data_IF_187213990923
#
_entry.id   IF_187213990923
#
_cell.length_a   1.000
_cell.length_b   1.000
_cell.length_c   1.000
_cell.angle_alpha   90.00
_cell.angle_beta   90.00
_cell.angle_gamma   90.00
#
_symmetry.space_group_name_H-M   'P 1'
#
loop_
_entity.id
_entity.type
_entity.pdbx_description
1 polymer ?
#
# COMPACT_ATOMS: atom_id res chain seq x y z
N UNK A 1 43.41 56.23 39.53
CA UNK A 1 43.60 56.48 38.21
C UNK A 1 43.68 55.43 37.15
N UNK A 2 42.85 55.64 35.79
CA UNK A 2 42.81 54.73 34.60
C UNK A 2 41.66 53.24 35.10
N UNK A 3 40.78 53.01 34.27
CA UNK A 3 40.12 53.55 32.86
C UNK A 3 39.03 52.79 32.80
N UNK A 4 37.67 53.55 32.81
CA UNK A 4 36.39 52.32 32.57
C UNK A 4 35.98 52.74 30.74
N UNK A 5 35.96 51.83 30.20
CA UNK A 5 35.64 52.03 28.68
C UNK A 5 33.80 51.80 28.10
N UNK A 6 33.56 52.55 28.06
CA UNK A 6 32.05 53.18 27.78
C UNK A 6 32.24 52.41 26.27
N UNK A 7 31.35 51.53 25.93
CA UNK A 7 31.06 51.10 24.07
C UNK A 7 29.73 51.76 24.46
N UNK A 8 29.34 52.82 23.24
CA UNK A 8 28.59 53.29 22.67
C UNK A 8 27.81 52.73 21.51
N UNK A 9 26.62 52.12 21.60
CA UNK A 9 25.98 51.84 20.42
C UNK A 9 25.56 52.23 19.68
N UNK A 10 26.12 52.06 18.46
CA UNK A 10 25.92 52.35 17.19
C UNK A 10 24.34 51.23 16.05
N UNK A 11 23.17 51.86 16.06
CA UNK A 11 21.99 50.68 15.65
C UNK A 11 22.27 51.65 14.27
N UNK A 12 22.94 50.37 12.97
CA UNK A 12 22.73 50.87 12.05
C UNK A 12 21.70 50.28 11.32
N UNK A 13 20.44 50.63 10.69
CA UNK A 13 19.62 50.65 9.97
C UNK A 13 19.47 49.48 8.21
N UNK A 14 19.79 48.40 8.18
CA UNK A 14 19.71 47.79 6.74
C UNK A 14 18.90 47.62 6.04
N UNK A 15 18.80 48.41 4.49
CA UNK A 15 17.77 47.98 3.72
C UNK A 15 16.95 46.97 3.61
N UNK A 16 15.53 46.68 3.29
CA UNK A 16 15.16 45.21 2.60
C UNK A 16 15.78 45.27 1.43
N UNK A 17 16.17 43.73 1.55
CA UNK A 17 16.75 43.32 0.32
C UNK A 17 15.24 42.82 -0.84
N UNK A 18 15.43 43.25 -2.33
CA UNK A 18 14.52 43.16 -2.70
C UNK A 18 14.50 41.48 -3.15
N UNK A 19 13.19 41.14 -3.47
CA UNK A 19 13.00 39.73 -3.85
C UNK A 19 13.58 39.55 -5.14
N UNK A 20 14.50 38.38 -5.17
CA UNK A 20 15.14 37.89 -6.12
C UNK A 20 13.88 37.26 -6.90
N UNK A 21 13.24 37.01 -8.07
CA UNK A 21 12.73 35.59 -8.94
C UNK A 21 13.26 34.32 -8.46
N UNK A 22 12.29 33.38 -7.92
CA UNK A 22 12.83 32.15 -8.08
C UNK A 22 13.32 31.43 -8.82
N UNK A 23 14.65 30.86 -8.87
CA UNK A 23 15.48 30.36 -9.70
C UNK A 23 14.63 28.91 -9.91
N UNK A 24 14.39 28.35 -11.22
CA UNK A 24 13.78 28.00 -12.17
C UNK A 24 14.37 26.15 -11.21
N UNK A 25 14.52 25.02 -10.79
CA UNK A 25 15.01 24.21 -9.88
C UNK A 25 14.32 23.65 -9.32
N UNK A 26 13.69 23.75 -8.88
CA UNK A 26 13.00 22.75 -7.26
C UNK A 26 11.81 22.53 -7.58
N UNK A 27 10.91 22.20 -8.30
CA UNK A 27 9.93 21.10 -8.85
C UNK A 27 10.18 19.59 -9.12
N UNK A 28 10.99 19.09 -7.58
CA UNK A 28 10.80 17.90 -7.27
C UNK A 28 10.89 17.59 -5.86
N UNK A 29 9.23 17.67 -5.10
CA UNK A 29 9.38 17.20 -3.60
C UNK A 29 8.27 17.26 -2.92
N UNK A 30 6.71 16.86 -3.69
CA UNK A 30 6.06 16.04 -3.30
C UNK A 30 5.79 14.75 -3.64
N UNK A 31 5.61 13.18 -2.89
CA UNK A 31 5.65 12.14 -3.18
C UNK A 31 4.36 11.87 -4.49
N UNK A 32 3.02 12.44 -3.99
CA UNK A 32 2.36 12.51 -4.64
C UNK A 32 1.51 13.95 -4.27
N UNK A 33 0.60 14.35 -5.59
CA UNK A 33 0.13 15.39 -5.98
C UNK A 33 -1.06 15.53 -4.89
N UNK A 34 -2.14 16.31 -4.32
CA UNK A 34 -2.98 15.94 -3.46
C UNK A 34 -4.33 15.41 -3.99
N UNK A 35 -4.62 15.24 -5.26
CA UNK A 35 -5.65 14.05 -5.43
C UNK A 35 -5.14 13.26 -6.29
N UNK A 36 -3.75 13.18 -6.56
CA UNK A 36 -3.08 12.30 -7.29
C UNK A 36 -3.18 10.44 -6.41
N UNK A 37 -3.76 10.06 -7.04
CA UNK A 37 -3.85 8.15 -6.90
C UNK A 37 -4.75 7.89 -5.25
N UNK A 38 -5.77 9.36 -5.61
CA UNK A 38 -6.95 9.18 -5.03
C UNK A 38 -8.24 8.35 -5.33
N UNK A 39 -9.02 7.64 -5.28
CA UNK A 39 -10.09 7.13 -5.27
C UNK A 39 -11.30 8.23 -5.82
N UNK A 40 -11.61 8.13 -7.04
CA UNK A 40 -12.50 9.10 -7.66
C UNK A 40 -13.98 8.33 -8.10
N UNK A 41 -14.83 9.15 -7.21
CA UNK A 41 -16.24 8.47 -7.17
C UNK A 41 -17.28 9.34 -7.53
N UNK A 42 -17.98 8.64 -8.39
CA UNK A 42 -19.60 10.06 -8.77
C UNK A 42 -20.37 10.07 -7.81
N UNK A 43 -20.48 11.70 -7.14
CA UNK A 43 -21.53 11.79 -6.55
C UNK A 43 -22.32 11.29 -5.76
N UNK A 44 -23.26 10.20 -6.52
CA UNK A 44 -24.44 9.82 -6.53
C UNK A 44 -23.91 8.54 -5.72
N UNK A 45 -22.76 7.87 -5.51
CA UNK A 45 -22.08 6.78 -5.26
C UNK A 45 -21.53 7.34 -3.24
N UNK A 46 -21.56 8.82 -3.41
CA UNK A 46 -21.00 9.35 -2.04
C UNK A 46 -21.45 8.90 -0.72
N UNK A 47 -22.46 8.44 -0.55
CA UNK A 47 -23.63 7.66 0.54
C UNK A 47 -22.86 6.06 1.04
N UNK A 48 -22.27 5.48 -0.05
CA UNK A 48 -21.48 4.43 0.09
C UNK A 48 -19.98 4.22 0.65
N UNK A 49 -19.34 5.48 0.63
CA UNK A 49 -17.76 5.90 1.33
C UNK A 49 -18.13 6.75 2.46
N UNK A 50 -19.53 6.64 3.14
CA UNK A 50 -19.44 7.60 4.35
C UNK A 50 -18.19 7.02 5.72
N UNK A 51 -17.32 8.35 6.40
CA UNK A 51 -16.44 8.49 6.73
C UNK A 51 -14.80 7.60 6.09
N UNK A 52 -15.01 7.91 4.62
CA UNK A 52 -13.89 7.83 4.30
C UNK A 52 -13.41 9.53 3.20
N UNK A 53 -12.08 9.30 3.05
CA UNK A 53 -11.84 10.37 2.12
C UNK A 53 -11.45 10.48 0.62
N UNK A 54 -12.28 10.85 0.03
CA UNK A 54 -12.47 10.54 -1.64
C UNK A 54 -12.24 11.51 -2.26
N UNK A 55 -12.28 11.44 -3.37
CA UNK A 55 -12.63 12.85 -4.41
C UNK A 55 -13.75 12.30 -5.19
N UNK A 56 -15.01 13.12 -4.89
CA UNK A 56 -15.93 13.31 -5.61
C UNK A 56 -16.28 13.91 -6.91
N UNK A 57 -16.72 13.32 -7.81
CA UNK A 57 -16.71 14.25 -9.38
C UNK A 57 -18.21 14.18 -9.93
N UNK A 58 -18.58 15.73 -10.21
CA UNK A 58 -19.83 15.54 -10.26
C UNK A 58 -20.42 17.42 -11.07
N UNK A 59 -21.50 17.53 -11.86
CA UNK A 59 -21.88 19.12 -11.67
C UNK A 59 -23.04 19.88 -11.01
N UNK A 60 -22.27 21.11 -10.66
CA UNK A 60 -22.96 21.31 -9.27
C UNK A 60 -23.70 21.93 -10.60
N UNK A 61 -25.28 21.96 -9.69
CA UNK A 61 -26.01 22.90 -10.98
C UNK A 61 -26.94 23.82 -9.71
N UNK A 62 -26.43 23.96 -8.56
CA UNK A 62 -26.78 25.43 -7.93
C UNK A 62 -25.74 25.74 -6.97
N UNK A 63 -26.48 26.83 -5.87
CA UNK A 63 -25.65 27.26 -4.45
C UNK A 63 -26.64 27.76 -4.19
N UNK A 64 -26.41 27.98 -2.41
CA UNK A 64 -27.32 28.03 -1.55
C UNK A 64 -26.45 28.90 -0.49
N UNK A 65 -26.58 30.23 0.14
CA UNK A 65 -25.90 31.00 0.74
C UNK A 65 -26.53 30.79 2.44
N UNK A 66 -25.96 30.56 3.32
CA UNK A 66 -26.41 30.52 4.81
C UNK A 66 -25.74 31.28 5.71
N UNK A 67 -25.85 31.86 7.35
CA UNK A 67 -25.17 32.24 7.71
C UNK A 67 -23.90 31.66 8.46
N UNK A 68 -24.00 30.47 8.24
CA UNK A 68 -22.95 29.16 8.23
C UNK A 68 -21.84 29.29 6.85
N UNK A 69 -22.12 29.24 6.16
CA UNK A 69 -21.34 29.59 5.00
C UNK A 69 -22.35 29.33 3.30
N UNK A 70 -21.69 28.14 2.66
CA UNK A 70 -21.99 28.59 1.21
C UNK A 70 -22.40 26.95 0.78
N UNK A 71 -23.50 26.31 0.39
CA UNK A 71 -23.56 25.14 0.51
C UNK A 71 -23.72 24.99 -1.67
N UNK A 72 -22.98 23.89 -2.05
CA UNK A 72 -23.11 23.71 -3.33
C UNK A 72 -23.81 22.53 -3.27
N UNK A 73 -24.71 22.36 -4.35
CA UNK A 73 -25.59 21.04 -4.64
C UNK A 73 -25.03 20.61 -6.37
N UNK A 74 -24.97 19.05 -6.46
CA UNK A 74 -25.28 18.10 -7.71
C UNK A 74 -26.05 18.00 -7.81
N UNK A 75 -27.43 18.03 -7.13
CA UNK A 75 -28.70 18.03 -7.11
C UNK A 75 -29.87 18.63 -6.16
N UNK A 76 -30.86 18.44 -6.83
CA UNK A 76 -31.77 19.26 -6.07
C UNK A 76 -31.94 19.18 -4.33
N UNK A 77 -32.03 20.25 -3.60
CA UNK A 77 -31.93 19.92 -2.34
C UNK A 77 -33.20 18.95 -1.43
N UNK A 78 -34.16 18.76 -2.41
CA UNK A 78 -35.11 17.83 -1.77
C UNK A 78 -34.93 16.65 -2.03
N UNK A 79 -33.83 16.28 -2.79
CA UNK A 79 -33.20 14.47 -3.06
C UNK A 79 -32.30 14.47 -1.74
N UNK A 80 -31.98 15.17 -1.02
CA UNK A 80 -30.75 14.84 -0.17
C UNK A 80 -29.57 14.08 -0.69
N UNK A 81 -29.20 14.64 -1.43
CA UNK A 81 -28.07 13.93 -2.01
C UNK A 81 -26.62 14.72 -1.64
N UNK A 82 -25.48 14.27 -2.07
CA UNK A 82 -23.94 14.67 -1.55
C UNK A 82 -24.69 16.53 -1.99
N UNK A 83 -23.71 17.36 -0.43
CA UNK A 83 -23.65 18.23 -0.80
C UNK A 83 -22.30 19.47 -0.24
N UNK A 84 -21.84 20.00 -1.19
CA UNK A 84 -20.50 20.37 -0.61
C UNK A 84 -20.69 21.74 0.19
N UNK A 85 -20.42 21.83 1.60
CA UNK A 85 -20.08 23.28 2.25
C UNK A 85 -18.72 23.71 2.13
N UNK A 86 -18.87 24.80 2.32
CA UNK A 86 -17.87 26.27 2.24
C UNK A 86 -17.88 26.84 3.44
N UNK A 87 -17.22 26.40 4.78
CA UNK A 87 -17.44 27.59 5.83
C UNK A 87 -17.22 28.66 5.84
N UNK A 88 -18.30 29.65 6.18
CA UNK A 88 -17.88 31.28 6.41
C UNK A 88 -16.50 31.61 6.13
N UNK A 89 -15.81 31.13 7.58
CA UNK A 89 -14.11 31.49 7.58
C UNK A 89 -13.24 30.94 6.51
N UNK A 90 -13.72 30.31 5.44
CA UNK A 90 -12.95 29.56 4.57
C UNK A 90 -13.39 30.93 3.06
N UNK A 91 -14.80 31.67 3.19
CA UNK A 91 -14.67 31.55 1.67
C UNK A 91 -13.50 32.94 1.27
N UNK A 92 -12.85 33.58 2.76
CA UNK A 92 -11.58 35.10 2.01
C UNK A 92 -10.86 34.20 1.64
N UNK A 93 -10.39 32.79 1.48
CA UNK A 93 -9.79 32.00 0.72
C UNK A 93 -9.83 32.01 -0.56
N UNK A 94 -11.44 32.39 -1.21
CA UNK A 94 -11.45 31.74 -2.76
C UNK A 94 -11.00 32.91 -3.08
N UNK A 95 -10.83 33.06 -4.62
CA UNK A 95 -10.57 34.07 -5.40
C UNK A 95 -11.78 34.75 -5.83
N UNK A 96 -12.54 34.24 -6.23
CA UNK A 96 -13.81 33.76 -7.11
C UNK A 96 -14.70 33.73 -6.16
N UNK A 97 -16.24 34.40 -5.57
CA UNK A 97 -17.27 33.93 -4.77
C UNK A 97 -17.34 33.19 -5.38
N UNK A 98 -17.74 31.76 -4.30
CA UNK A 98 -17.98 30.22 -4.72
C UNK A 98 -19.54 30.10 -5.28
N UNK A 99 -20.25 30.65 -4.91
CA UNK A 99 -21.93 30.70 -5.23
C UNK A 99 -22.09 31.06 -6.42
N UNK A 100 -20.97 32.37 -7.36
CA UNK A 100 -21.33 32.45 -8.75
C UNK A 100 -20.42 31.45 -9.46
N UNK A 101 -18.79 31.29 -8.64
CA UNK A 101 -18.03 30.30 -9.63
C UNK A 101 -17.74 28.89 -10.47
N UNK A 102 -18.95 28.34 -9.28
CA UNK A 102 -18.78 26.74 -9.38
C UNK A 102 -20.45 26.18 -10.16
N UNK A 103 -21.05 26.79 -9.70
CA UNK A 103 -22.62 26.60 -10.45
C UNK A 103 -22.52 26.67 -11.98
N UNK A 104 -23.13 25.18 -12.67
CA UNK A 104 -23.43 24.88 -14.32
C UNK A 104 -22.04 24.03 -14.37
N UNK A 105 -20.70 23.96 -13.25
CA UNK A 105 -19.30 23.38 -14.05
C UNK A 105 -19.56 21.72 -13.50
N UNK A 106 -18.51 21.37 -13.73
CA UNK A 106 -18.38 19.71 -13.72
C UNK A 106 -17.25 20.38 -12.23
N UNK A 107 -17.02 19.65 -11.19
CA UNK A 107 -15.91 19.91 -10.31
C UNK A 107 -15.61 18.78 -10.27
N UNK A 108 -14.37 18.20 -9.13
CA UNK A 108 -13.26 17.35 -8.65
C UNK A 108 -13.68 18.17 -7.00
N UNK A 109 -13.98 17.52 -6.11
CA UNK A 109 -13.96 17.55 -4.69
C UNK A 109 -13.36 16.67 -4.11
N UNK A 110 -12.18 17.08 -3.21
CA UNK A 110 -11.33 16.04 -1.95
C UNK A 110 -12.24 16.55 -0.82
N UNK A 111 -12.38 15.27 -0.04
CA UNK A 111 -12.33 15.66 1.69
C UNK A 111 -13.55 14.18 1.69
N UNK A 112 -13.61 14.64 3.42
CA UNK A 112 -14.15 13.22 3.83
C UNK A 112 -15.57 13.74 3.73
N UNK A 113 -16.26 12.61 3.23
CA UNK A 113 -17.75 12.18 3.35
C UNK A 113 -18.49 11.82 4.58
N UNK A 114 -19.26 12.43 5.45
CA UNK A 114 -19.43 13.07 6.40
C UNK A 114 -20.87 13.17 6.42
N UNK A 115 -22.05 12.84 7.54
CA UNK A 115 -23.32 13.25 7.61
C UNK A 115 -23.38 14.41 8.70
N UNK A 116 -24.28 15.24 8.12
CA UNK A 116 -25.05 16.12 8.00
C UNK A 116 -26.51 16.26 7.91
N UNK A 117 -27.30 16.01 9.27
CA UNK A 117 -28.66 15.66 9.41
C UNK A 117 -29.45 14.46 8.68
N UNK A 118 -28.96 13.81 8.29
CA UNK A 118 -28.84 12.98 7.60
C UNK A 118 -28.91 12.66 6.04
N UNK A 119 -27.59 13.15 5.57
CA UNK A 119 -27.10 14.07 4.44
C UNK A 119 -25.64 13.59 4.21
N UNK A 120 -25.48 13.36 2.84
CA UNK A 120 -24.19 13.09 3.02
C UNK A 120 -23.36 14.36 2.88
N UNK A 121 -22.53 15.21 3.30
CA UNK A 121 -21.53 15.96 2.74
C UNK A 121 -20.00 15.87 2.85
N UNK A 122 -19.76 17.13 2.19
CA UNK A 122 -18.05 17.14 2.09
C UNK A 122 -17.98 18.58 2.81
N UNK A 123 -17.19 19.15 3.56
CA UNK A 123 -16.50 19.85 4.16
C UNK A 123 -15.53 20.42 2.82
N UNK A 124 -15.43 22.02 2.68
CA UNK A 124 -14.49 22.26 1.82
C UNK A 124 -13.50 23.56 2.72
N UNK A 125 -12.84 23.91 3.27
CA UNK A 125 -12.13 24.71 4.07
C UNK A 125 -11.31 25.32 3.44
N UNK A 126 -10.69 24.65 2.33
CA UNK A 126 -9.29 25.68 1.36
C UNK A 126 -9.80 25.78 0.09
N UNK A 127 -9.68 26.40 -0.93
CA UNK A 127 -10.07 26.49 -2.03
C UNK A 127 -9.09 25.48 -3.21
N UNK A 128 -8.04 24.61 -2.22
CA UNK A 128 -7.43 23.39 -3.51
C UNK A 128 -8.34 22.21 -3.40
N UNK A 129 -9.13 22.39 -2.29
CA UNK A 129 -10.02 21.02 -2.20
C UNK A 129 -11.29 21.02 -3.29
N UNK A 130 -11.34 21.92 -3.99
CA UNK A 130 -12.41 21.88 -5.33
C UNK A 130 -11.80 22.65 -6.21
N UNK A 131 -11.61 21.77 -7.40
CA UNK A 131 -11.48 22.49 -9.04
C UNK A 131 -12.54 21.88 -9.51
N UNK A 132 -12.47 22.89 -10.95
CA UNK A 132 -13.32 23.12 -11.87
C UNK A 132 -12.56 22.26 -13.37
N UNK A 133 -13.51 20.93 -13.53
CA UNK A 133 -13.07 20.17 -14.37
C UNK A 133 -13.04 20.44 -15.59
N UNK A 134 -12.55 20.56 -17.10
CA UNK A 134 -13.45 20.25 -18.44
C UNK A 134 -14.05 18.94 -18.24
N UNK A 135 -15.46 19.04 -18.82
CA UNK A 135 -16.25 17.91 -19.23
C UNK A 135 -15.88 16.73 -19.69
N UNK A 136 -15.12 16.59 -20.54
CA UNK A 136 -13.74 15.59 -20.99
C UNK A 136 -13.30 14.59 -19.62
N UNK A 137 -12.79 15.49 -18.84
CA UNK A 137 -12.36 14.91 -17.59
C UNK A 137 -13.06 14.12 -16.24
N UNK A 138 -14.35 14.49 -16.83
CA UNK A 138 -15.61 14.47 -15.46
C UNK A 138 -15.79 13.18 -16.19
N UNK A 139 -15.49 12.65 -17.11
CA UNK A 139 -15.79 10.85 -17.43
C UNK A 139 -15.04 10.08 -15.82
N UNK A 140 -15.33 9.61 -15.00
CA UNK A 140 -14.70 8.66 -14.31
C UNK A 140 -13.91 8.01 -14.93
N UNK A 141 -12.19 8.24 -14.34
CA UNK A 141 -11.63 6.82 -15.02
C UNK A 141 -12.02 5.45 -14.47
N UNK A 142 -12.90 4.71 -15.49
CA UNK A 142 -13.36 3.99 -14.99
C UNK A 142 -11.76 2.54 -14.96
N UNK A 143 -11.72 2.03 -13.55
CA UNK A 143 -10.49 1.21 -13.37
C UNK A 143 -10.42 0.05 -14.77
N UNK A 144 -9.41 0.16 -15.65
CA UNK A 144 -9.70 -0.82 -16.76
C UNK A 144 -9.49 -2.69 -16.03
N UNK A 145 -10.60 -2.62 -16.43
CA UNK A 145 -10.71 -4.67 -15.71
C UNK A 145 -9.49 -5.05 -16.59
N UNK A 146 -8.51 -5.09 -15.85
CA UNK A 146 -7.63 -6.21 -17.04
C UNK A 146 -7.93 -7.88 -16.37
N UNK A 147 -8.63 -8.11 -18.17
CA UNK A 147 -8.83 -9.81 -17.75
C UNK A 147 -7.98 -10.86 -16.88
N UNK A 148 -8.27 -11.31 -16.12
CA UNK A 148 -7.03 -12.85 -16.09
C UNK A 148 -7.34 -13.76 -16.77
N UNK A 149 -5.35 -13.82 -16.81
CA UNK A 149 -4.82 -14.89 -18.19
C UNK A 149 -6.31 -15.83 -18.52
N UNK A 150 -6.50 -15.65 -19.76
CA UNK A 150 -7.69 -16.91 -20.28
C UNK A 150 -7.20 -18.39 -20.52
N UNK A 151 -6.29 -18.41 -20.35
CA UNK A 151 -6.08 -20.00 -19.89
C UNK A 151 -6.01 -20.65 -18.72
N UNK A 152 -6.71 -20.22 -17.66
CA UNK A 152 -7.24 -20.87 -16.55
C UNK A 152 -5.86 -20.82 -15.86
N UNK A 153 -4.82 -20.16 -15.65
CA UNK A 153 -3.38 -19.83 -14.81
C UNK A 153 -3.95 -18.58 -14.20
N UNK A 154 -3.03 -18.95 -12.78
CA UNK A 154 -3.12 -17.48 -12.26
C UNK A 154 -1.39 -17.26 -11.94
N UNK A 155 -0.51 -16.25 -12.06
CA UNK A 155 0.59 -15.82 -11.71
C UNK A 155 0.20 -15.41 -9.95
N UNK A 156 0.90 -15.89 -9.41
CA UNK A 156 0.93 -15.39 -7.88
C UNK A 156 3.03 -14.62 -7.65
N UNK A 157 2.73 -13.82 -7.29
CA UNK A 157 4.14 -12.95 -7.45
C UNK A 157 4.72 -12.86 -5.82
N UNK A 158 5.49 -12.04 -5.26
CA UNK A 158 5.98 -11.91 -3.89
C UNK A 158 6.79 -10.88 -4.35
N UNK A 159 7.07 -9.66 -3.67
CA UNK A 159 8.08 -8.46 -3.62
C UNK A 159 8.22 -7.78 -2.36
N UNK A 160 8.99 -7.94 -2.00
CA UNK A 160 9.46 -6.79 -1.29
C UNK A 160 9.82 -5.18 -1.30
N UNK A 161 9.12 -4.65 -0.75
CA UNK A 161 9.74 -3.14 -1.89
C UNK A 161 10.28 -2.17 -1.16
N UNK A 162 10.62 -2.03 0.03
CA UNK A 162 11.71 -1.85 0.32
C UNK A 162 11.24 -0.34 1.00
N UNK A 163 10.66 -0.53 1.96
CA UNK A 163 9.22 0.69 2.78
C UNK A 163 9.07 1.39 2.03
N UNK A 164 7.93 0.95 1.01
CA UNK A 164 7.03 2.02 0.37
C UNK A 164 6.20 2.98 1.66
N UNK A 165 6.99 3.35 2.08
CA UNK A 165 5.99 4.49 2.84
C UNK A 165 5.82 6.05 2.69
N UNK A 166 5.22 6.97 3.26
CA UNK A 166 4.71 8.38 2.86
C UNK A 166 5.33 9.31 3.44
N UNK A 167 4.44 10.61 3.47
CA UNK A 167 5.14 11.69 4.26
C UNK A 167 4.71 12.23 5.07
N UNK A 168 3.60 11.22 5.55
CA UNK A 168 2.83 11.72 6.76
C UNK A 168 3.07 11.07 7.91
N UNK A 169 3.73 11.48 9.05
CA UNK A 169 4.00 10.91 10.47
C UNK A 169 1.87 9.93 11.25
N UNK A 170 2.62 8.89 11.50
CA UNK A 170 1.67 8.00 12.33
C UNK A 170 1.70 8.26 13.64
N UNK A 171 0.90 9.00 13.83
CA UNK A 171 1.06 8.93 15.74
C UNK A 171 1.11 7.62 16.34
N UNK A 172 1.00 6.55 15.91
CA UNK A 172 0.84 5.04 16.52
C UNK A 172 1.98 4.81 16.37
N UNK A 173 2.89 4.63 15.04
CA UNK A 173 4.13 3.92 14.82
C UNK A 173 5.23 4.94 14.91
N UNK A 174 6.70 4.71 14.87
CA UNK A 174 7.44 4.98 15.00
C UNK A 174 8.28 5.11 13.26
N UNK A 175 7.40 5.37 12.74
CA UNK A 175 8.15 5.87 11.48
C UNK A 175 9.32 7.21 10.89
N UNK A 176 9.32 8.41 11.61
CA UNK A 176 9.70 9.18 11.95
C UNK A 176 11.48 9.21 11.23
N UNK A 177 11.50 7.82 11.61
CA UNK A 177 13.20 7.77 11.08
C UNK A 177 13.19 7.22 9.75
N UNK A 178 12.02 6.76 9.14
CA UNK A 178 11.79 5.54 7.72
C UNK A 178 11.50 7.21 6.76
N UNK A 179 12.49 7.18 5.98
CA UNK A 179 12.16 8.14 4.75
C UNK A 179 11.00 7.73 4.01
N UNK A 180 10.30 8.29 3.54
CA UNK A 180 9.19 8.51 1.88
C UNK A 180 9.80 7.97 1.40
N UNK A 181 9.00 6.85 0.56
CA UNK A 181 9.74 6.73 -0.64
C UNK A 181 9.69 7.41 -1.87
N UNK A 182 10.72 7.82 -2.02
CA UNK A 182 10.72 9.27 -3.17
C UNK A 182 9.81 8.78 -4.30
N UNK A 183 9.45 9.68 -5.35
CA UNK A 183 8.64 9.10 -6.73
C UNK A 183 9.23 8.48 -7.74
N UNK A 184 10.35 9.28 -7.82
CA UNK A 184 11.34 8.38 -8.98
C UNK A 184 11.33 6.49 -8.48
N UNK A 185 11.68 6.53 -7.28
CA UNK A 185 12.00 5.19 -6.65
C UNK A 185 10.70 4.16 -7.08
N UNK A 186 9.41 5.15 -6.65
CA UNK A 186 7.93 4.03 -7.00
C UNK A 186 7.69 4.05 -8.40
N UNK A 187 7.83 5.01 -9.09
CA UNK A 187 8.43 4.77 -10.77
C UNK A 187 8.63 3.23 -11.40
N UNK A 188 10.14 3.46 -10.72
CA UNK A 188 10.77 2.17 -11.11
C UNK A 188 10.14 0.53 -10.39
N UNK A 189 9.72 0.61 -9.00
CA UNK A 189 8.92 -0.46 -8.58
C UNK A 189 7.87 -0.78 -9.42
N UNK A 190 6.70 0.53 -9.88
CA UNK A 190 6.05 0.14 -10.60
C UNK A 190 6.19 -0.28 -11.93
N UNK A 191 7.32 -0.01 -12.52
CA UNK A 191 8.24 -0.51 -13.67
C UNK A 191 8.27 -2.31 -13.84
N UNK A 192 8.90 -2.53 -12.58
CA UNK A 192 9.36 -4.14 -11.82
C UNK A 192 7.87 -4.85 -11.99
N UNK A 193 7.12 -3.87 -11.27
CA UNK A 193 5.70 -4.94 -11.07
C UNK A 193 5.21 -5.28 -12.62
N UNK A 194 4.89 -4.45 -13.40
CA UNK A 194 4.89 -4.40 -14.69
C UNK A 194 5.50 -5.77 -15.07
N UNK A 195 6.56 -5.81 -15.10
CA UNK A 195 7.26 -6.85 -15.56
C UNK A 195 7.06 -8.49 -14.90
N UNK A 196 7.08 -8.27 -13.69
CA UNK A 196 6.06 -10.11 -12.89
C UNK A 196 4.85 -9.62 -13.01
N UNK A 197 3.97 -8.84 -13.51
CA UNK A 197 2.54 -9.37 -14.57
C UNK A 197 2.22 -10.15 -13.53
N UNK A 198 1.79 -10.36 -12.22
CA UNK A 198 0.85 -10.71 -11.11
C UNK A 198 -0.08 -10.75 -11.46
N UNK A 199 -1.09 -11.85 -11.39
CA UNK A 199 -2.89 -11.87 -11.31
C UNK A 199 -2.56 -11.00 -9.58
N UNK A 200 -2.15 -12.06 -8.47
CA UNK A 200 -2.26 -12.03 -7.48
C UNK A 200 -0.67 -11.34 -6.72
N UNK A 201 -0.20 -10.77 -6.47
CA UNK A 201 0.79 -10.07 -5.81
C UNK A 201 0.96 -9.93 -4.28
N UNK A 202 1.66 -10.68 -3.40
CA UNK A 202 1.99 -10.73 -2.14
C UNK A 202 3.22 -9.41 -2.24
N UNK A 203 2.69 -8.19 -0.88
CA UNK A 203 4.11 -7.62 -0.92
C UNK A 203 4.32 -7.06 0.96
N UNK A 204 5.50 -7.12 0.74
CA UNK A 204 6.42 -6.71 2.07
C UNK A 204 6.71 -5.17 2.12
N UNK A 205 6.67 -4.66 3.69
CA UNK A 205 7.40 -3.34 3.65
C UNK A 205 6.72 -2.41 2.70
N UNK A 206 5.18 -2.10 3.30
CA UNK A 206 4.18 -1.18 2.98
C UNK A 206 3.99 -0.48 3.93
N UNK A 207 3.94 0.57 4.36
CA UNK A 207 3.78 1.22 5.36
C UNK A 207 1.71 0.89 5.59
N UNK A 208 1.14 1.39 5.20
CA UNK A 208 -0.39 1.68 5.25
C UNK A 208 -0.88 1.01 4.23
N UNK A 209 -2.10 0.89 4.37
CA UNK A 209 -3.50 0.73 2.94
C UNK A 209 -3.40 2.00 2.20
N UNK A 210 -3.35 3.15 2.50
CA UNK A 210 -3.65 4.37 1.53
C UNK A 210 -2.50 4.68 0.99
N UNK A 211 -0.96 4.92 1.43
CA UNK A 211 -0.25 5.03 0.46
C UNK A 211 -0.05 3.93 -0.75
N UNK A 212 -0.13 2.38 -0.19
CA UNK A 212 -0.47 1.74 -1.42
C UNK A 212 -1.72 1.74 -2.22
N UNK A 213 -2.74 1.80 -1.47
CA UNK A 213 -4.03 2.48 -2.93
C UNK A 213 -3.14 3.28 -4.07
N UNK A 214 -2.75 4.58 -3.53
CA UNK A 214 -2.42 5.89 -4.28
C UNK A 214 -1.37 5.39 -4.92
N UNK A 215 -0.19 4.58 -4.60
CA UNK A 215 0.53 4.11 -5.15
C UNK A 215 0.24 2.94 -6.73
N UNK A 216 -1.17 2.38 -6.39
CA UNK A 216 -1.71 1.73 -7.77
C UNK A 216 -2.44 2.76 -8.16
N UNK A 217 -2.98 3.15 -8.05
CA UNK A 217 -3.99 4.15 -8.75
C UNK A 217 -3.19 5.14 -9.65
N UNK A 218 -2.18 5.97 -9.07
CA UNK A 218 -1.08 6.49 -10.15
C UNK A 218 -0.41 5.63 -11.44
N UNK A 219 0.36 4.73 -10.65
CA UNK A 219 0.99 3.82 -11.28
C UNK A 219 0.66 2.69 -11.97
N UNK A 220 -0.24 2.04 -11.52
CA UNK A 220 -0.78 0.92 -11.80
C UNK A 220 -2.05 0.85 -12.16
N UNK A 221 -2.57 1.44 -12.34
CA UNK A 221 -4.44 1.47 -12.50
C UNK A 221 -4.63 1.08 -14.49
N UNK A 222 -4.00 0.64 -14.86
CA UNK A 222 -4.09 0.17 -15.77
C UNK A 222 -3.82 -1.40 -15.87
N UNK A 223 -3.44 -1.95 -14.47
CA UNK A 223 -2.97 -3.48 -14.43
C UNK A 223 -4.11 -3.94 -13.69
N UNK A 224 -5.05 -3.90 -13.22
CA UNK A 224 -6.76 -4.36 -13.22
C UNK A 224 -6.32 -4.92 -11.64
N UNK A 225 -5.32 -4.36 -10.85
CA UNK A 225 -5.50 -4.77 -9.24
C UNK A 225 -6.68 -3.85 -8.48
N UNK A 226 -7.38 -4.56 -8.71
CA UNK A 226 -8.71 -4.43 -8.36
C UNK A 226 -9.61 -4.47 -6.81
N UNK A 227 -8.48 -4.69 -6.06
CA UNK A 227 -8.45 -5.14 -4.67
C UNK A 227 -6.94 -5.03 -4.07
N UNK A 228 -6.84 -4.25 -3.02
CA UNK A 228 -5.89 -3.88 -2.16
C UNK A 228 -6.56 -4.35 -1.06
N UNK A 229 -5.60 -5.43 -0.09
CA UNK A 229 -5.46 -5.66 0.96
C UNK A 229 -4.28 -5.29 1.56
N UNK A 230 -4.36 -4.72 2.97
CA UNK A 230 -3.56 -4.53 3.99
C UNK A 230 -4.11 -4.44 5.51
N UNK A 231 -3.81 -4.80 6.33
CA UNK A 231 -4.01 -4.75 7.69
C UNK A 231 -2.57 -4.33 8.51
N UNK A 232 -3.04 -3.48 9.16
CA UNK A 232 -1.80 -2.96 10.22
C UNK A 232 -1.05 -4.15 11.27
N UNK A 233 0.11 -4.22 11.53
CA UNK A 233 0.87 -5.13 12.07
C UNK A 233 1.11 -4.69 13.96
N UNK A 234 1.88 -5.26 14.09
CA UNK A 234 2.56 -5.15 15.48
C UNK A 234 3.89 -4.58 15.32
N UNK A 235 4.53 -4.21 14.36
CA UNK A 235 5.44 -3.68 13.95
C UNK A 235 5.60 -2.07 14.36
N UNK A 236 6.80 -1.84 15.17
CA UNK A 236 6.91 -0.55 15.97
C UNK A 236 7.31 0.39 14.67
N UNK A 237 7.86 0.48 13.63
CA UNK A 237 7.88 0.99 12.46
C UNK A 237 6.71 1.07 11.34
N UNK A 238 5.72 0.02 11.87
CA UNK A 238 4.43 0.40 10.79
C UNK A 238 4.77 -0.03 9.07
N UNK A 239 5.68 -1.05 9.57
CA UNK A 239 6.30 -2.20 8.59
C UNK A 239 5.34 -3.61 8.29
N UNK A 240 4.24 -2.97 7.27
CA UNK A 240 3.18 -4.59 6.61
C UNK A 240 3.46 -5.03 5.80
N UNK A 241 2.62 -5.92 5.82
CA UNK A 241 2.37 -7.44 4.65
C UNK A 241 0.85 -6.54 3.68
N UNK A 242 1.05 -6.70 2.45
CA UNK A 242 -0.27 -6.85 1.69
C UNK A 242 -0.26 -7.59 0.47
N UNK A 243 -1.51 -7.34 -0.27
CA UNK A 243 -2.27 -8.40 -1.19
C UNK A 243 -2.58 -7.22 -2.21
N UNK A 244 -1.97 -7.20 -3.88
CA UNK A 244 -2.90 -6.92 -4.56
C UNK A 244 -3.20 -8.06 -5.44
N UNK A 245 -4.29 -7.96 -5.95
CA UNK A 245 -5.27 -8.99 -6.55
C UNK A 245 -6.30 -8.42 -8.07
N UNK A 246 -5.92 -8.62 -9.02
CA UNK A 246 -7.05 -8.88 -10.34
C UNK A 246 -7.80 -9.52 -9.71
N UNK A 247 -8.27 -10.94 -9.23
CA UNK A 247 -9.24 -11.91 -8.82
C UNK A 247 -9.95 -11.46 -7.51
N UNK A 248 -11.32 -11.71 -7.79
CA UNK A 248 -11.86 -11.53 -6.50
C UNK A 248 -11.10 -11.76 -5.22
N UNK A 249 -11.50 -10.97 -3.94
CA UNK A 249 -10.80 -11.69 -2.41
C UNK A 249 -12.04 -11.46 -1.67
N UNK A 250 -11.98 -12.75 -1.26
CA UNK A 250 -12.67 -13.18 -0.03
C UNK A 250 -12.52 -12.81 1.58
N UNK A 251 -12.52 -13.61 2.70
CA UNK A 251 -12.24 -13.04 3.72
C UNK A 251 -10.61 -13.13 3.65
N UNK A 252 -10.57 -11.83 4.82
CA UNK A 252 -9.15 -11.67 5.28
C UNK A 252 -8.98 -12.18 6.29
N UNK A 253 -8.05 -12.85 6.99
CA UNK A 253 -7.50 -13.07 8.34
C UNK A 253 -6.30 -12.21 8.81
N UNK A 254 -6.64 -11.72 9.63
CA UNK A 254 -4.90 -11.02 10.60
C UNK A 254 -4.60 -12.49 11.34
N UNK A 255 -3.54 -12.78 11.87
CA UNK A 255 -2.55 -13.53 12.99
C UNK A 255 -2.07 -13.15 13.99
N UNK A 256 -1.73 -11.55 14.23
CA UNK A 256 -0.99 -10.67 14.19
C UNK A 256 -1.30 -10.51 15.84
N UNK A 257 -2.66 -11.68 16.35
CA UNK A 257 -2.79 -11.23 17.62
C UNK A 257 -2.35 -12.74 18.10
N UNK A 258 -2.00 -13.58 17.60
CA UNK A 258 -1.96 -14.49 18.06
C UNK A 258 -0.55 -14.90 18.94
N UNK A 259 -0.54 -15.09 20.46
CA UNK A 259 0.40 -15.36 21.43
C UNK A 259 1.10 -16.98 21.83
N UNK A 260 2.52 -17.01 21.34
CA UNK A 260 3.27 -18.18 21.15
C UNK A 260 4.42 -18.30 21.84
N UNK A 261 4.84 -19.39 22.62
CA UNK A 261 6.58 -19.06 23.71
C UNK A 261 7.33 -18.48 23.34
N UNK A 262 8.70 -17.86 23.52
CA UNK A 262 9.74 -17.41 22.96
C UNK A 262 10.53 -18.84 23.58
N UNK A 263 11.35 -19.15 22.86
CA UNK A 263 12.54 -20.14 23.63
C UNK A 263 13.55 -19.56 24.58
N UNK A 264 13.73 -18.29 24.74
CA UNK A 264 14.72 -17.56 25.99
C UNK A 264 13.36 -16.96 26.85
N UNK A 265 12.21 -17.36 26.58
CA UNK A 265 11.32 -16.95 28.29
C UNK A 265 10.70 -15.73 27.18
N UNK A 266 8.95 -16.11 27.90
CA UNK A 266 8.39 -15.60 27.77
C UNK A 266 7.20 -15.60 26.60
N UNK A 267 6.22 -15.02 26.12
CA UNK A 267 5.39 -14.91 25.17
C UNK A 267 5.51 -13.75 23.99
N UNK A 268 5.41 -13.93 22.61
CA UNK A 268 5.76 -13.35 21.79
C UNK A 268 4.18 -13.16 20.62
N UNK A 269 4.10 -12.22 20.03
CA UNK A 269 3.17 -12.35 19.44
C UNK A 269 4.06 -11.75 17.71
N UNK A 270 3.59 -12.25 16.48
CA UNK A 270 3.69 -11.81 14.94
C UNK A 270 4.21 -10.13 15.18
N UNK A 271 5.34 -10.09 14.91
CA UNK A 271 6.21 -8.90 15.23
C UNK A 271 5.23 -8.13 13.54
N UNK A 272 5.22 -8.40 12.44
CA UNK A 272 4.56 -8.03 11.46
C UNK A 272 3.55 -9.66 11.29
N UNK A 273 2.28 -9.33 10.31
CA UNK A 273 1.37 -10.23 9.98
C UNK A 273 1.61 -11.56 9.98
N UNK A 274 0.91 -12.87 9.98
CA UNK A 274 0.96 -13.38 8.84
C UNK A 274 -0.23 -13.28 7.80
N UNK A 275 -0.23 -12.29 6.95
CA UNK A 275 -1.24 -12.14 6.42
C UNK A 275 -2.13 -13.04 5.13
N UNK A 276 -3.59 -13.92 5.90
CA UNK A 276 -4.05 -14.59 4.99
C UNK A 276 -5.16 -13.87 4.29
N UNK A 277 -5.06 -14.07 3.09
CA UNK A 277 -5.99 -13.55 1.68
C UNK A 277 -6.57 -14.43 1.19
N UNK A 278 -8.06 -14.39 1.03
CA UNK A 278 -8.96 -15.73 0.52
C UNK A 278 -9.05 -14.77 -0.77
N UNK A 279 -9.11 -15.78 -2.13
CA UNK A 279 -8.44 -15.53 -3.23
C UNK A 279 -9.96 -16.42 -4.26
N UNK A 280 -11.03 -15.70 -4.53
CA UNK A 280 -12.19 -16.61 -4.98
C UNK A 280 -12.34 -16.05 -6.66
N UNK A 281 -11.66 -16.77 -7.25
CA UNK A 281 -11.74 -17.03 -8.91
C UNK A 281 -13.11 -17.07 -9.07
N UNK A 282 -13.79 -16.64 -10.55
CA UNK A 282 -15.26 -16.60 -10.35
C UNK A 282 -15.84 -18.27 -10.82
N UNK A 283 -14.56 -18.71 -11.67
CA UNK A 283 -15.01 -20.18 -12.35
C UNK A 283 -13.68 -20.97 -11.95
N UNK A 284 -13.33 -21.26 -10.75
CA UNK A 284 -12.18 -22.01 -9.91
C UNK A 284 -12.48 -22.52 -8.34
N UNK A 285 -12.24 -23.62 -7.79
CA UNK A 285 -12.40 -23.29 -6.41
C UNK A 285 -11.39 -21.84 -5.83
N UNK A 286 -11.47 -21.78 -4.42
CA UNK A 286 -10.90 -21.06 -3.88
C UNK A 286 -9.56 -21.73 -3.49
N UNK A 287 -8.80 -20.59 -3.20
CA UNK A 287 -7.37 -20.42 -2.48
C UNK A 287 -7.16 -19.50 -1.79
N UNK A 288 -5.87 -19.84 -0.77
CA UNK A 288 -5.56 -18.91 0.16
C UNK A 288 -4.06 -18.51 -0.15
N UNK A 289 -3.71 -16.87 0.05
CA UNK A 289 -2.68 -16.61 -0.09
C UNK A 289 -2.23 -16.18 1.50
N UNK A 290 -1.01 -16.86 2.01
CA UNK A 290 -0.22 -15.98 2.92
C UNK A 290 0.75 -15.51 2.61
N UNK A 291 1.01 -14.43 3.08
CA UNK A 291 1.89 -13.36 3.00
C UNK A 291 3.19 -13.35 4.61
N UNK A 292 3.97 -13.34 4.49
CA UNK A 292 4.91 -13.39 5.50
C UNK A 292 6.06 -12.27 5.30
N UNK A 293 6.63 -11.76 6.36
CA UNK A 293 7.82 -11.08 6.76
C UNK A 293 8.16 -11.51 7.78
N UNK A 294 9.24 -12.42 7.83
CA UNK A 294 9.87 -12.57 9.15
C UNK A 294 10.63 -11.64 9.84
N UNK A 295 11.36 -11.59 10.95
CA UNK A 295 11.72 -10.57 11.85
C UNK A 295 13.51 -10.63 10.96
N UNK A 296 13.84 -9.05 10.71
CA UNK A 296 15.47 -9.02 9.54
C UNK A 296 16.75 -9.33 10.49
N UNK A 297 17.47 -10.28 9.96
CA UNK A 297 18.92 -10.27 10.46
C UNK A 297 19.78 -8.86 10.81
N UNK A 298 19.18 -7.80 10.21
CA UNK A 298 20.16 -6.61 10.03
C UNK A 298 19.90 -6.17 11.43
N UNK A 299 21.30 -5.95 12.08
CA UNK A 299 21.52 -4.72 13.44
C UNK A 299 21.59 -6.17 14.23
N UNK A 300 21.63 -7.55 14.22
CA UNK A 300 21.92 -8.33 14.85
C UNK A 300 22.82 -8.73 16.29
N UNK A 301 22.41 -8.23 17.54
CA UNK A 301 22.43 -8.53 18.60
C UNK A 301 21.61 -9.71 18.88
N UNK A 302 22.55 -10.71 19.87
CA UNK A 302 22.00 -12.03 19.85
C UNK A 302 20.35 -12.47 19.75
N UNK A 303 19.46 -11.21 19.96
CA UNK A 303 18.20 -11.85 20.27
C UNK A 303 17.35 -11.47 18.55
N UNK A 304 17.78 -11.55 17.70
CA UNK A 304 16.74 -11.57 16.67
C UNK A 304 16.17 -13.08 16.21
N UNK A 305 16.96 -14.24 16.56
CA UNK A 305 17.55 -15.55 16.14
C UNK A 305 16.22 -16.18 16.61
N UNK A 306 15.72 -16.51 17.90
CA UNK A 306 14.82 -16.79 18.30
C UNK A 306 13.40 -16.38 17.92
N UNK A 307 13.48 -14.95 18.23
CA UNK A 307 12.06 -14.89 17.22
C UNK A 307 11.47 -15.19 16.03
N UNK A 308 12.52 -15.17 14.96
CA UNK A 308 12.63 -15.77 13.94
C UNK A 308 12.35 -17.39 14.16
N UNK A 309 12.74 -18.06 14.63
CA UNK A 309 12.31 -19.20 15.26
C UNK A 309 10.99 -19.41 16.11
N UNK A 310 10.36 -18.79 16.77
CA UNK A 310 9.28 -18.71 17.18
C UNK A 310 8.43 -18.48 15.94
N UNK A 311 8.66 -17.55 14.97
CA UNK A 311 7.58 -16.89 14.11
C UNK A 311 7.27 -18.45 13.36
N UNK A 312 8.77 -18.78 12.77
CA UNK A 312 8.51 -19.61 11.70
C UNK A 312 7.45 -20.90 12.67
N UNK A 313 7.69 -21.71 13.87
CA UNK A 313 7.50 -22.52 14.40
C UNK A 313 5.56 -22.05 14.67
N UNK A 314 5.22 -20.84 15.06
CA UNK A 314 3.86 -20.96 14.84
C UNK A 314 3.02 -20.55 13.58
N UNK A 315 3.86 -20.16 12.38
CA UNK A 315 3.63 -20.74 10.69
C UNK A 315 3.70 -22.05 10.93
N UNK A 316 4.26 -22.68 10.67
CA UNK A 316 4.05 -24.40 10.55
C UNK A 316 2.90 -24.79 11.34
N UNK A 317 2.94 -24.74 12.64
CA UNK A 317 1.82 -24.76 13.48
C UNK A 317 0.33 -24.48 13.05
N UNK A 318 0.06 -23.42 12.58
CA UNK A 318 -1.30 -23.50 11.77
C UNK A 318 -0.92 -23.79 10.48
N UNK A 319 -0.42 -24.02 9.57
CA UNK A 319 -0.37 -24.78 8.27
C UNK A 319 -0.33 -26.29 8.89
N UNK A 320 0.09 -26.50 9.38
CA UNK A 320 -0.41 -28.19 10.01
C UNK A 320 -1.42 -28.45 10.35
N UNK A 321 -2.09 -27.42 11.55
CA UNK A 321 -3.62 -27.63 12.36
C UNK A 321 -4.70 -27.46 10.44
N UNK A 322 -4.59 -26.26 10.11
CA UNK A 322 -5.00 -26.20 8.77
C UNK A 322 -5.22 -27.97 7.77
N UNK A 323 -3.86 -28.10 7.93
CA UNK A 323 -3.60 -29.26 6.79
C UNK A 323 -4.13 -30.62 7.04
N UNK A 324 -4.15 -30.72 8.70
CA UNK A 324 -4.89 -31.92 9.40
C UNK A 324 -5.99 -32.02 9.18
N UNK A 325 -6.92 -30.76 8.73
CA UNK A 325 -8.40 -31.41 9.51
C UNK A 325 -8.70 -30.75 7.44
N UNK A 326 -8.01 -30.74 6.88
CA UNK A 326 -8.15 -30.34 5.42
C UNK A 326 -6.95 -30.65 4.65
N UNK A 327 -6.71 -32.09 3.91
CA UNK A 327 -5.42 -31.71 3.34
C UNK A 327 -5.31 -31.78 2.09
N UNK A 328 -6.67 -31.20 1.44
CA UNK A 328 -6.48 -30.84 0.24
C UNK A 328 -6.52 -29.44 0.01
N UNK A 329 -6.28 -28.47 1.31
CA UNK A 329 -6.35 -27.22 1.17
C UNK A 329 -5.45 -26.51 0.25
N UNK A 330 -5.74 -25.81 -0.83
CA UNK A 330 -5.04 -24.99 -1.57
C UNK A 330 -4.51 -23.73 -0.97
N UNK A 331 -3.40 -23.33 -0.84
CA UNK A 331 -2.81 -22.22 -0.54
C UNK A 331 -1.34 -22.12 -0.74
N UNK A 332 -1.12 -21.00 -0.56
CA UNK A 332 0.82 -20.57 -0.95
C UNK A 332 0.92 -19.47 -0.03
N UNK A 333 2.51 -19.57 0.75
CA UNK A 333 2.70 -18.79 1.61
C UNK A 333 4.22 -18.40 0.87
N UNK A 334 3.85 -17.00 0.62
CA UNK A 334 4.87 -16.13 0.06
C UNK A 334 5.56 -14.68 1.08
N UNK A 335 6.61 -14.42 0.70
CA UNK A 335 7.39 -13.20 1.00
C UNK A 335 8.52 -12.78 0.97
N UNK A 336 9.49 -12.25 2.30
CA UNK A 336 10.30 -12.24 2.71
C UNK A 336 10.60 -12.95 4.11
N UNK A 337 11.53 -14.06 4.08
CA UNK A 337 11.36 -14.89 4.98
C UNK A 337 13.01 -14.70 5.83
N UNK A 338 13.25 -13.30 5.21
CA UNK A 338 14.61 -12.78 5.90
C UNK A 338 15.84 -14.11 6.28
N UNK A 339 15.45 -15.14 6.01
CA UNK A 339 16.77 -16.46 6.18
C UNK A 339 16.46 -17.01 4.30
N UNK A 340 17.53 -17.74 4.66
CA UNK A 340 17.94 -19.03 3.72
C UNK A 340 17.51 -20.09 3.54
N UNK A 341 17.49 -21.04 2.87
CA UNK A 341 16.53 -21.88 2.22
C UNK A 341 16.81 -23.39 2.96
N UNK A 342 18.21 -23.60 3.35
CA UNK A 342 18.61 -24.59 4.62
C UNK A 342 18.67 -24.23 6.00
N UNK A 343 18.47 -22.83 6.32
CA UNK A 343 18.07 -21.93 7.68
C UNK A 343 17.27 -22.87 8.44
N UNK A 344 17.55 -23.09 9.87
CA UNK A 344 16.43 -23.41 10.28
C UNK A 344 14.73 -23.08 10.41
N UNK A 345 14.71 -21.84 10.35
CA UNK A 345 13.32 -21.50 10.71
C UNK A 345 12.49 -21.58 9.07
N UNK A 346 13.34 -21.70 7.98
CA UNK A 346 12.76 -22.21 6.35
C UNK A 346 12.66 -23.70 6.86
N UNK A 347 13.76 -24.27 7.10
CA UNK A 347 13.09 -25.81 7.24
C UNK A 347 11.81 -26.32 8.08
N UNK A 348 11.42 -25.09 9.60
CA UNK A 348 10.46 -25.39 9.82
C UNK A 348 9.39 -25.12 9.34
N UNK A 349 8.85 -24.08 8.87
CA UNK A 349 8.12 -23.57 8.10
C UNK A 349 7.81 -24.84 7.26
N UNK A 350 8.91 -25.30 6.42
CA UNK A 350 8.46 -26.26 4.79
C UNK A 350 8.11 -27.63 5.61
N UNK A 351 8.76 -28.04 6.87
CA UNK A 351 8.02 -29.04 7.88
C UNK A 351 8.76 -30.54 6.81
N UNK A 352 7.38 -31.23 6.79
CA UNK A 352 8.23 -32.66 6.45
C UNK A 352 7.21 -33.70 6.31
N UNK A 353 7.68 -34.75 4.99
CA UNK A 353 6.35 -35.99 5.40
C UNK A 353 5.02 -35.15 4.10
N UNK A 354 4.00 -36.02 4.11
CA UNK A 354 2.69 -35.81 3.50
C UNK A 354 2.32 -33.93 3.61
N UNK A 355 2.35 -33.34 4.25
CA UNK A 355 2.22 -31.78 4.73
C UNK A 355 3.68 -30.91 4.06
N UNK A 356 4.73 -31.70 4.09
CA UNK A 356 5.53 -30.62 3.19
C UNK A 356 5.26 -29.69 2.20
N UNK A 357 5.59 -28.29 2.44
CA UNK A 357 5.33 -27.41 1.77
C UNK A 357 6.47 -27.83 0.58
N UNK A 358 6.13 -26.80 -0.68
CA UNK A 358 7.16 -27.34 -1.93
C UNK A 358 7.57 -25.81 -2.38
N UNK A 359 8.26 -25.69 -2.55
CA UNK A 359 8.92 -24.52 -3.80
C UNK A 359 9.53 -25.31 -4.79
N UNK A 360 9.63 -24.58 -5.72
CA UNK A 360 10.12 -24.57 -7.66
C UNK A 360 11.33 -23.49 -7.88
N UNK A 361 11.70 -22.90 -6.75
CA UNK A 361 13.22 -22.25 -7.14
C UNK A 361 14.26 -23.05 -7.69
N UNK A 362 14.32 -23.98 -7.20
CA UNK A 362 15.37 -25.06 -7.91
C UNK A 362 15.04 -25.61 -9.67
N UNK A 363 13.78 -25.13 -9.70
CA UNK A 363 14.10 -25.08 -11.56
C UNK A 363 15.26 -24.24 -12.36
N UNK A 364 15.04 -23.10 -11.11
CA UNK A 364 16.28 -22.11 -12.13
C UNK A 364 17.77 -22.49 -11.16
N UNK A 365 18.87 -22.08 -12.03
CA UNK A 365 20.31 -21.97 -11.50
C UNK A 365 20.58 -21.37 -9.81
N UNK A 366 21.42 -22.12 -9.34
CA UNK A 366 21.26 -21.44 -8.17
C UNK A 366 22.42 -19.89 -8.74
N UNK A 367 22.68 -19.45 -9.34
CA UNK A 367 23.46 -18.34 -9.71
C UNK A 367 22.45 -17.64 -10.04
N UNK A 368 20.95 -17.70 -9.97
CA UNK A 368 19.72 -16.48 -9.96
C UNK A 368 19.07 -16.67 -8.85
N UNK A 369 19.69 -17.58 -7.72
CA UNK A 369 19.16 -17.36 -6.38
C UNK A 369 19.37 -16.62 -5.91
N UNK A 370 18.81 -15.40 -5.82
CA UNK A 370 19.61 -13.89 -5.53
C UNK A 370 18.09 -13.54 -5.25
N UNK A 371 17.41 -12.95 -4.27
CA UNK A 371 16.26 -11.98 -3.91
C UNK A 371 16.44 -11.09 -3.27
N UNK A 372 18.08 -11.06 -2.55
CA UNK A 372 17.63 -10.01 -1.58
C UNK A 372 19.28 -9.51 -2.75
N UNK A 373 19.25 -8.50 -3.21
CA UNK A 373 20.32 -7.93 -4.49
C UNK A 373 20.96 -6.64 -3.60
N UNK A 374 21.67 -7.26 -2.14
CA UNK A 374 22.53 -6.04 -1.78
C UNK A 374 23.85 -6.50 -1.12
N UNK A 375 24.96 -6.13 -1.50
CA UNK A 375 26.25 -6.50 -1.17
C UNK A 375 26.62 -5.91 0.20
N UNK A 376 27.29 -6.76 0.87
CA UNK A 376 27.86 -7.84 0.63
C UNK A 376 27.29 -9.18 0.78
N UNK A 377 25.45 -8.98 1.38
CA UNK A 377 24.71 -10.16 2.21
C UNK A 377 23.91 -10.95 0.90
N UNK A 378 24.29 -10.61 -0.64
CA UNK A 378 23.44 -11.38 -1.47
C UNK A 378 23.24 -12.62 -1.17
N UNK A 379 21.81 -12.80 -1.80
CA UNK A 379 21.09 -14.45 -0.78
C UNK A 379 19.39 -14.49 -1.36
N UNK A 380 19.36 -15.74 -1.40
CA UNK A 380 17.57 -15.93 -1.87
C UNK A 380 17.21 -15.94 -0.43
N UNK A 381 16.48 -15.24 0.44
CA UNK A 381 15.34 -15.25 1.16
C UNK A 381 14.07 -14.47 0.84
N UNK A 382 13.34 -14.72 -0.52
CA UNK A 382 11.98 -14.84 -0.81
C UNK A 382 11.20 -15.70 -1.34
N UNK A 383 10.88 -16.41 -0.96
CA UNK A 383 10.06 -17.35 -1.42
C UNK A 383 8.98 -17.91 -1.94
N UNK A 384 8.23 -18.70 -2.61
CA UNK A 384 7.00 -18.87 -2.84
C UNK A 384 7.02 -20.77 -2.52
N UNK A 385 6.49 -21.03 -1.29
CA UNK A 385 5.95 -22.07 -0.82
C UNK A 385 4.63 -22.33 -1.05
N UNK A 386 3.96 -23.73 -1.67
CA UNK A 386 2.60 -24.12 -1.31
C UNK A 386 2.47 -25.30 -0.77
N UNK A 387 0.98 -25.30 -0.37
CA UNK A 387 0.93 -26.66 0.38
C UNK A 387 0.43 -27.54 -1.07
N UNK A 388 0.90 -29.18 -0.38
CA UNK A 388 0.82 -30.21 -1.57
C UNK A 388 -0.56 -30.34 -2.60
N UNK A 389 -1.33 -29.67 -2.25
CA UNK A 389 -2.24 -29.42 -2.72
C UNK A 389 -2.54 -28.62 -4.17
N UNK A 390 -1.66 -27.51 -3.95
CA UNK A 390 -1.15 -26.59 -4.29
C UNK A 390 -0.47 -26.52 -5.38
N UNK A 391 0.91 -27.24 -5.11
CA UNK A 391 1.94 -27.84 -5.60
C UNK A 391 1.18 -28.71 -6.69
N UNK A 392 0.51 -29.23 -7.40
CA UNK A 392 0.03 -30.49 -7.84
C UNK A 392 -0.93 -29.76 -9.13
N UNK A 393 -1.01 -27.93 -8.98
CA UNK A 393 -1.30 -27.08 -9.62
C UNK A 393 -0.22 -26.36 -10.68
N UNK A 394 0.84 -26.77 -9.99
CA UNK A 394 2.07 -25.50 -10.19
C UNK A 394 2.35 -26.15 -11.86
N UNK A 395 2.56 -25.00 -12.79
CA UNK A 395 3.11 -24.78 -14.18
C UNK A 395 4.77 -25.13 -14.23
N UNK A 396 4.50 -26.42 -14.70
CA UNK A 396 6.09 -26.51 -14.66
C UNK A 396 7.75 -25.29 -15.38
N UNK A 397 8.43 -25.21 -14.95
CA UNK A 397 9.25 -24.08 -15.24
C UNK A 397 8.92 -22.77 -15.41
N UNK A 398 7.84 -22.29 -14.68
CA UNK A 398 7.28 -20.79 -14.49
C UNK A 398 7.97 -20.17 -13.37
N UNK A 399 8.50 -20.83 -12.43
CA UNK A 399 8.72 -20.00 -11.45
C UNK A 399 10.19 -19.20 -11.80
N UNK A 400 10.32 -17.99 -11.75
CA UNK A 400 10.74 -17.12 -12.33
C UNK A 400 11.48 -15.83 -11.19
N UNK A 401 12.77 -15.66 -11.03
CA UNK A 401 13.12 -14.36 -10.87
C UNK A 401 13.54 -12.92 -11.44
N UNK A 402 12.81 -11.87 -11.12
CA UNK A 402 12.95 -10.47 -11.90
C UNK A 402 14.45 -9.64 -11.19
N UNK A 403 15.38 -10.48 -11.70
CA UNK A 403 16.53 -9.63 -11.65
C UNK A 403 16.99 -8.31 -12.09
N UNK A 404 17.20 -7.19 -11.12
CA UNK A 404 17.34 -5.77 -11.00
C UNK A 404 18.74 -5.49 -10.17
N UNK A 405 19.13 -4.18 -10.90
CA UNK A 405 19.89 -3.30 -10.02
C UNK A 405 18.93 -2.51 -9.15
N UNK A 406 19.28 -2.03 -7.60
CA UNK A 406 18.51 -1.75 -7.10
C UNK A 406 18.42 -0.14 -7.50
N UNK A 407 19.20 0.46 -8.39
CA UNK A 407 19.04 1.97 -8.92
C UNK A 407 17.78 2.32 -9.39
N UNK A 408 17.32 0.56 -10.29
CA UNK A 408 16.34 0.45 -11.27
C UNK A 408 15.35 -0.15 -11.03
N UNK A 409 15.55 -0.64 -10.21
CA UNK A 409 14.17 -2.00 -9.36
C UNK A 409 13.31 -0.78 -8.43
N UNK A 410 13.49 -0.34 -7.96
CA UNK A 410 12.87 0.66 -7.01
C UNK A 410 13.14 0.02 -5.55
N UNK A 411 13.84 -0.90 -5.15
CA UNK A 411 14.26 -1.94 -4.01
C UNK A 411 15.20 -2.69 -3.93
N UNK A 412 15.92 -2.87 -3.20
CA UNK A 412 17.08 -4.28 -2.67
C UNK A 412 16.48 -5.13 -3.33
N UNK A 413 15.55 -5.96 -3.12
CA UNK A 413 14.84 -7.28 -3.64
C UNK A 413 14.33 -7.24 -5.02
N UNK A 414 14.66 -8.79 -5.49
CA UNK A 414 14.06 -8.56 -6.55
C UNK A 414 12.96 -9.60 -6.65
N UNK A 415 11.71 -9.56 -7.47
CA UNK A 415 10.80 -10.01 -7.00
C UNK A 415 10.47 -11.59 -7.61
N UNK A 416 10.12 -12.67 -7.50
CA UNK A 416 9.74 -13.68 -7.69
C UNK A 416 7.78 -13.95 -7.89
N UNK A 417 8.18 -15.31 -8.74
CA UNK A 417 6.44 -15.33 -9.02
C UNK A 417 6.56 -16.69 -9.48
N UNK A 418 5.78 -17.31 -9.91
CA UNK A 418 5.11 -18.54 -10.02
C UNK A 418 3.94 -19.08 -10.53
N UNK A 419 3.48 -19.65 -11.56
CA UNK A 419 2.45 -20.09 -12.37
C UNK A 419 1.69 -21.14 -11.74
N UNK A 420 0.04 -21.02 -11.80
CA UNK A 420 -0.97 -22.80 -11.17
C UNK A 420 -2.16 -22.45 -11.75
N UNK A 421 -2.47 -23.36 -12.15
CA UNK A 421 -3.57 -23.40 -12.78
C UNK A 421 -4.55 -23.70 -12.09
N UNK A 422 -5.96 -23.04 -12.41
CA UNK A 422 -6.80 -22.82 -11.14
C UNK A 422 -8.11 -23.87 -11.24
N UNK A 423 -7.40 -24.90 -12.38
CA UNK A 423 -8.91 -26.01 -12.20
C UNK A 423 -8.04 -27.39 -12.82
#
# INVERSE_FOLDING_TARGET
MTTALMFLTLVVFGQPATATAPVAGLAEEVQFGPYEGRLRIDWRDARRYMGEEVIVVGRLIQSRQNQGGIVLYFDLPANRSLQIFIRKQSLSLFRDEPDSAYPGKWVEVRGLIDEYRGEPQVIVDSPERIRILAEEDAAAPTATTRPVRADGVVRIGSYNVMNLFDEYDDPYTADEGTRAKPRGEMRQLAGTIRKLDADVLALAEVENRGVLERFVYTWLADMGYEHVVLLEGNDGRGIDCAVLSRLPVGPVTSHRHLRFPLSTGGELRFRRDLLQVRIEPRDAPPFDVYVVHLKSKRGEAEGSAPIRQAEAAKIRSILDDRLRHHPDDRFVLCGDFNDTWDSEPLRTIRGEGDRMLRSFHDERPASEHVTFNREPYRSMIDFILCSPAMARRYVEKSYRVIHGEMERSGSDHNPLSADFKLR
#
